data_IF_353170061375
#
_entry.id   IF_353170061375
#
_cell.length_a   1.000
_cell.length_b   1.000
_cell.length_c   1.000
_cell.angle_alpha   90.00
_cell.angle_beta   90.00
_cell.angle_gamma   90.00
#
_symmetry.space_group_name_H-M   'P 1'
#
loop_
_entity.id
_entity.type
_entity.pdbx_description
1 polymer ?
#
# COMPACT_ATOMS: atom_id res chain seq x y z
N UNK A 1 -9.36 -10.94 16.50
CA UNK A 1 -8.29 -9.98 15.22
C UNK A 1 -8.98 -10.50 13.93
N UNK A 2 -9.60 -9.57 12.97
CA UNK A 2 -10.46 -10.25 11.68
C UNK A 2 -9.59 -9.84 10.67
N UNK A 3 -9.13 -11.23 10.17
CA UNK A 3 -8.14 -11.25 8.95
C UNK A 3 -9.32 -11.64 7.49
N UNK A 4 -8.66 -10.78 6.89
CA UNK A 4 -9.65 -10.72 5.44
C UNK A 4 -8.70 -11.43 4.16
N UNK A 5 -8.36 -12.54 4.31
CA UNK A 5 -7.69 -13.32 4.19
C UNK A 5 -7.85 -14.25 2.21
N UNK A 6 -9.36 -13.90 1.89
CA UNK A 6 -9.45 -14.14 0.29
C UNK A 6 -9.51 -12.95 -0.81
N UNK A 7 -8.56 -12.44 -0.19
CA UNK A 7 -8.73 -11.32 -1.42
C UNK A 7 -7.53 -11.81 -2.30
N UNK A 8 -7.96 -12.26 -3.94
CA UNK A 8 -6.79 -12.95 -4.27
C UNK A 8 -5.91 -11.66 -4.99
N UNK A 9 -6.89 -10.92 -5.75
CA UNK A 9 -6.44 -9.38 -6.81
C UNK A 9 -6.12 -8.07 -6.21
N UNK A 10 -6.24 -8.19 -4.80
CA UNK A 10 -5.45 -7.02 -4.33
C UNK A 10 -4.08 -7.62 -3.44
N UNK A 11 -3.32 -6.45 -3.85
CA UNK A 11 -2.10 -6.27 -2.57
C UNK A 11 -1.49 -5.28 -2.16
N UNK A 12 -1.21 -5.06 -0.88
CA UNK A 12 -0.44 -4.07 -0.50
C UNK A 12 0.86 -3.93 -1.40
N UNK A 13 1.27 -3.02 -2.00
CA UNK A 13 3.01 -3.06 -2.14
C UNK A 13 3.64 -2.22 -1.37
N UNK A 14 3.41 -1.04 -0.64
CA UNK A 14 4.03 -0.13 -0.54
C UNK A 14 3.39 0.88 0.75
N UNK A 15 3.89 1.13 1.95
CA UNK A 15 3.11 2.36 2.50
C UNK A 15 4.31 3.38 2.85
N UNK A 16 4.65 4.56 2.08
CA UNK A 16 5.81 4.94 2.50
C UNK A 16 5.79 6.25 2.13
N UNK A 17 6.25 7.63 2.86
CA UNK A 17 6.04 8.84 2.11
C UNK A 17 5.21 9.45 1.96
N UNK A 18 3.86 9.02 3.19
CA UNK A 18 2.27 9.20 2.91
C UNK A 18 1.70 9.14 2.08
N UNK A 19 2.14 8.34 1.50
CA UNK A 19 1.46 7.27 0.12
C UNK A 19 0.95 5.73 0.49
N UNK A 20 -0.06 5.56 -0.20
CA UNK A 20 -0.37 3.63 -0.40
C UNK A 20 -0.07 3.60 -1.80
N UNK A 21 1.01 2.44 -1.83
CA UNK A 21 0.41 1.95 -3.08
C UNK A 21 -0.14 0.28 -3.51
N UNK A 22 -1.33 0.39 -3.94
CA UNK A 22 -2.29 -0.81 -3.70
C UNK A 22 -2.25 -2.03 -5.74
N UNK A 23 -2.13 -3.10 -5.52
CA UNK A 23 -2.24 -3.60 -6.39
C UNK A 23 -3.69 -3.88 -6.84
N UNK A 24 -4.91 -3.90 -7.51
CA UNK A 24 -5.64 -4.54 -7.88
C UNK A 24 -6.07 -5.05 -9.09
N UNK A 25 -6.01 -5.96 -9.17
CA UNK A 25 -5.79 -7.06 -10.40
C UNK A 25 -4.71 -6.66 -11.81
N UNK A 26 -5.31 -6.17 -12.44
CA UNK A 26 -4.50 -5.57 -13.50
C UNK A 26 -3.91 -3.77 -13.30
N UNK A 27 -4.75 -3.61 -12.25
CA UNK A 27 -4.17 -1.73 -12.11
C UNK A 27 -3.62 -1.93 -10.62
N UNK A 28 -2.73 -0.32 -10.68
CA UNK A 28 -1.72 -0.40 -9.71
C UNK A 28 -2.24 1.44 -9.16
N UNK A 29 -3.22 1.61 -8.08
CA UNK A 29 -3.25 3.00 -7.64
C UNK A 29 -2.16 3.39 -6.49
N UNK A 30 -1.62 4.36 -6.64
CA UNK A 30 -1.41 5.49 -5.41
C UNK A 30 -2.31 6.24 -5.06
N UNK A 31 -2.49 6.12 -3.65
CA UNK A 31 -3.45 7.17 -3.10
C UNK A 31 -3.20 7.99 -1.96
N UNK A 32 -3.38 9.36 -1.93
CA UNK A 32 -2.56 9.73 -0.51
C UNK A 32 -3.15 8.99 1.08
N UNK A 33 -2.47 8.98 1.52
CA UNK A 33 -2.86 8.29 3.01
C UNK A 33 -1.92 9.01 4.42
N UNK A 34 -2.55 9.81 4.53
CA UNK A 34 -2.17 10.45 5.81
C UNK A 34 -1.98 9.69 7.14
N UNK A 35 -2.49 8.60 6.95
CA UNK A 35 -1.83 7.86 8.24
C UNK A 35 -0.42 6.94 8.30
N UNK A 36 -0.11 6.63 6.70
CA UNK A 36 0.97 6.87 6.27
C UNK A 36 2.27 7.23 6.78
N UNK A 37 2.80 7.07 8.06
CA UNK A 37 3.66 8.27 9.08
C UNK A 37 5.26 7.23 8.25
N UNK A 38 5.32 6.73 7.65
CA UNK A 38 7.14 5.60 7.49
C UNK A 38 7.11 6.71 6.26
N UNK A 39 8.83 6.80 6.49
CA UNK A 39 9.41 7.18 5.53
C UNK A 39 10.38 6.66 4.58
N UNK A 40 10.32 6.48 3.08
CA UNK A 40 11.17 5.00 2.34
C UNK A 40 12.67 5.12 3.02
N UNK A 41 12.81 3.91 3.14
CA UNK A 41 14.29 3.85 3.56
C UNK A 41 15.86 4.09 2.73
N UNK A 42 14.61 3.91 1.15
CA UNK A 42 15.78 4.07 0.15
C UNK A 42 15.86 5.55 -0.03
N UNK A 43 17.17 6.49 0.86
CA UNK A 43 17.90 7.37 1.13
C UNK A 43 19.27 7.45 -0.27
N UNK A 44 19.17 7.78 -1.36
CA UNK A 44 20.16 7.42 -2.05
C UNK A 44 21.37 8.08 -1.38
#
# INVERSE_FOLDING_TARGET
MWIAENWKDYSLLDTSDGQRLEKWGEYVLVRPDPQVIWNNAKRH
#
